data_IF_895936552445
#
_entry.id   IF_895936552445
#
_cell.length_a   1.000
_cell.length_b   1.000
_cell.length_c   1.000
_cell.angle_alpha   90.00
_cell.angle_beta   90.00
_cell.angle_gamma   90.00
#
_symmetry.space_group_name_H-M   'P 1'
#
loop_
_entity.id
_entity.type
_entity.pdbx_description
1 polymer ?
#
# COMPACT_ATOMS: atom_id res chain seq x y z
N UNK A 1 -4.68 53.60 31.84
CA UNK A 1 -5.12 52.44 30.45
C UNK A 1 -4.65 51.78 29.40
N UNK A 2 -3.83 51.09 29.55
CA UNK A 2 -3.04 50.06 28.73
C UNK A 2 -2.20 48.83 29.15
N UNK A 3 -4.05 47.96 29.66
CA UNK A 3 -3.01 46.64 29.74
C UNK A 3 -4.04 45.04 29.90
N UNK A 4 -5.27 45.71 28.33
CA UNK A 4 -5.85 44.71 27.95
C UNK A 4 -5.41 44.30 26.59
N UNK A 5 -4.31 44.41 25.80
CA UNK A 5 -4.19 44.19 24.05
C UNK A 5 -3.50 43.16 24.35
N UNK A 6 -2.53 42.59 25.49
CA UNK A 6 -1.88 41.40 25.20
C UNK A 6 -2.34 39.95 25.33
N UNK A 7 -3.88 39.56 25.65
CA UNK A 7 -4.43 38.41 25.98
C UNK A 7 -4.96 37.75 24.76
N UNK A 8 -4.90 38.29 23.61
CA UNK A 8 -5.63 37.92 22.86
C UNK A 8 -4.78 37.38 21.33
N UNK A 9 -3.69 38.19 21.68
CA UNK A 9 -2.63 36.96 20.38
C UNK A 9 -1.91 35.23 21.38
N UNK A 10 -2.26 34.91 22.09
CA UNK A 10 -1.88 33.71 22.62
C UNK A 10 -2.82 32.21 22.06
N UNK A 11 -4.03 32.89 21.50
CA UNK A 11 -5.34 32.12 21.39
C UNK A 11 -5.58 31.43 19.90
N UNK A 12 -4.55 32.05 19.43
CA UNK A 12 -4.21 31.51 17.78
C UNK A 12 -3.44 30.50 17.28
N UNK A 13 -2.59 29.94 18.52
CA UNK A 13 -1.30 29.28 17.85
C UNK A 13 -1.91 27.68 18.38
N UNK A 14 -3.02 27.24 18.65
CA UNK A 14 -3.36 25.93 19.00
C UNK A 14 -4.11 25.23 17.80
N UNK A 15 -4.07 25.62 16.53
CA UNK A 15 -5.31 25.06 15.87
C UNK A 15 -4.97 24.43 14.79
N UNK A 16 -3.73 23.91 14.74
CA UNK A 16 -3.31 23.54 13.65
C UNK A 16 -2.21 21.67 14.09
N UNK A 17 -2.47 21.34 15.27
CA UNK A 17 -2.49 19.98 15.17
C UNK A 17 -3.71 19.39 14.12
N UNK A 18 -3.19 19.20 12.75
CA UNK A 18 -3.59 18.39 11.64
C UNK A 18 -2.73 17.09 12.15
N UNK A 19 -3.40 16.38 13.10
CA UNK A 19 -2.38 14.94 13.48
C UNK A 19 -2.99 14.49 11.60
N UNK A 20 -1.59 14.31 11.21
CA UNK A 20 -1.96 13.29 10.16
C UNK A 20 -2.60 12.13 11.08
N UNK A 21 -3.69 11.57 11.09
CA UNK A 21 -4.51 10.74 11.09
C UNK A 21 -3.27 9.42 10.41
N UNK A 22 -2.59 8.72 10.94
CA UNK A 22 -1.82 7.81 10.57
C UNK A 22 -2.93 6.69 9.26
N UNK A 23 -3.10 6.68 8.08
CA UNK A 23 -4.16 6.02 7.52
C UNK A 23 -3.56 4.29 8.47
N UNK A 24 -4.85 4.34 9.37
CA UNK A 24 -4.93 2.82 9.57
C UNK A 24 -4.99 1.77 7.89
N UNK A 25 -4.45 1.08 7.73
CA UNK A 25 -3.88 0.75 6.97
C UNK A 25 -5.06 -1.05 6.98
N UNK A 26 -6.06 -0.19 5.92
CA UNK A 26 -7.29 -0.69 5.93
C UNK A 26 -7.07 -1.75 5.08
N UNK A 27 -7.52 -3.15 5.19
CA UNK A 27 -7.60 -4.29 4.64
C UNK A 27 -7.68 -4.29 2.78
N UNK A 28 -6.91 -5.04 1.88
CA UNK A 28 -7.70 -4.99 0.50
C UNK A 28 -9.06 -5.04 0.57
N UNK A 29 -9.58 -6.12 1.65
CA UNK A 29 -11.23 -5.86 1.63
C UNK A 29 -11.64 -5.41 1.85
N UNK A 30 -11.45 -4.57 3.04
CA UNK A 30 -12.25 -3.43 3.15
C UNK A 30 -12.24 -1.85 2.53
N UNK A 31 -11.06 -1.94 1.63
CA UNK A 31 -11.21 -1.10 0.29
C UNK A 31 -11.76 -1.49 -0.95
N UNK A 32 -12.30 -2.95 -0.78
CA UNK A 32 -12.90 -3.07 -1.75
C UNK A 32 -14.55 -3.51 -1.85
N UNK A 33 -15.02 -3.52 -0.38
CA UNK A 33 -16.03 -3.14 -0.15
C UNK A 33 -16.54 -1.77 -0.34
N UNK A 34 -16.00 -0.62 -0.46
CA UNK A 34 -16.26 0.80 -0.47
C UNK A 34 -15.62 1.29 -2.10
N UNK A 35 -15.74 0.41 -2.71
CA UNK A 35 -14.62 0.70 -4.20
C UNK A 35 -15.02 -0.09 -5.61
N UNK A 36 -16.26 1.03 -6.52
CA UNK A 36 -16.37 0.25 -7.37
C UNK A 36 -15.26 -0.80 -8.06
N UNK A 37 -15.06 -2.07 -8.23
CA UNK A 37 -14.22 -3.05 -8.69
C UNK A 37 -13.79 -2.58 -10.31
N UNK A 38 -14.83 -1.85 -11.12
CA UNK A 38 -14.74 -1.99 -12.70
C UNK A 38 -13.56 -0.34 -12.53
N UNK A 39 -14.22 0.43 -11.63
CA UNK A 39 -13.10 2.02 -12.02
C UNK A 39 -11.76 1.84 -11.75
N UNK A 40 -11.48 2.39 -13.23
CA UNK A 40 -9.48 1.94 -12.94
C UNK A 40 -8.57 2.47 -12.00
N UNK A 41 -9.09 3.32 -11.14
CA UNK A 41 -8.33 4.25 -10.29
C UNK A 41 -8.20 2.90 -9.28
N UNK A 42 -9.53 1.93 -9.26
CA UNK A 42 -9.64 0.77 -7.95
C UNK A 42 -8.48 -0.06 -8.26
N UNK A 43 -8.28 -0.84 -9.78
CA UNK A 43 -7.76 -1.39 -10.61
C UNK A 43 -6.39 -1.41 -10.13
N UNK A 44 -5.91 -0.01 -10.71
CA UNK A 44 -4.54 0.34 -10.52
C UNK A 44 -3.76 0.58 -8.80
N UNK A 45 -5.00 0.95 -7.74
CA UNK A 45 -4.76 0.43 -6.59
C UNK A 45 -4.41 -0.93 -6.16
N UNK A 46 -5.09 -1.86 -6.77
CA UNK A 46 -5.44 -3.14 -6.36
C UNK A 46 -4.10 -4.34 -6.99
N UNK A 47 -3.94 -3.37 -8.40
CA UNK A 47 -2.79 -4.06 -8.90
C UNK A 47 -1.15 -3.97 -8.16
N UNK A 48 -1.20 -2.29 -7.73
CA UNK A 48 0.16 -2.06 -7.07
C UNK A 48 0.39 -2.11 -5.72
N UNK A 49 -0.62 -2.75 -5.03
CA UNK A 49 -0.77 -3.35 -3.52
C UNK A 49 -0.64 -4.77 -3.68
N UNK A 50 -1.12 -5.33 -4.65
CA UNK A 50 -1.20 -6.91 -4.93
C UNK A 50 0.85 -6.99 -5.42
N UNK A 51 1.35 -5.93 -6.37
CA UNK A 51 2.25 -6.23 -6.66
C UNK A 51 3.55 -5.88 -5.02
N UNK A 52 3.18 -5.03 -3.87
CA UNK A 52 3.63 -4.60 -3.19
C UNK A 52 3.87 -5.87 -2.04
N UNK A 53 2.65 -6.50 -1.92
CA UNK A 53 2.75 -7.83 -1.17
C UNK A 53 3.15 -9.08 -1.32
N UNK A 54 3.53 -8.83 -2.74
CA UNK A 54 4.75 -10.04 -3.34
C UNK A 54 6.10 -9.75 -3.41
N UNK A 55 6.21 -8.39 -3.57
CA UNK A 55 7.66 -8.04 -3.36
C UNK A 55 8.07 -8.11 -1.79
N UNK A 56 7.10 -7.91 -0.89
CA UNK A 56 7.12 -8.50 0.98
C UNK A 56 7.44 -9.81 1.04
N UNK A 57 6.50 -10.56 0.59
CA UNK A 57 6.66 -12.20 0.94
C UNK A 57 7.77 -12.68 0.34
N UNK A 58 8.41 -12.57 -1.14
CA UNK A 58 9.62 -12.29 -1.70
C UNK A 58 10.79 -12.03 -0.38
N UNK A 59 10.92 -11.01 0.14
CA UNK A 59 11.76 -10.18 0.85
C UNK A 59 12.14 -11.57 2.16
N UNK A 60 11.03 -12.08 3.04
CA UNK A 60 10.42 -12.71 3.88
C UNK A 60 11.64 -14.11 3.67
N UNK A 61 11.22 -14.57 2.39
CA UNK A 61 11.48 -15.95 2.23
C UNK A 61 12.79 -16.08 1.21
N UNK A 62 13.66 -14.92 1.11
CA UNK A 62 14.31 -15.12 0.76
C UNK A 62 15.26 -16.08 0.70
N UNK A 63 16.08 -15.90 2.35
CA UNK A 63 16.75 -16.79 2.93
C UNK A 63 16.71 -18.44 3.08
N UNK A 64 15.55 -18.46 2.98
CA UNK A 64 15.08 -19.86 3.29
C UNK A 64 14.18 -20.92 2.05
N UNK A 65 13.95 -20.20 0.47
CA UNK A 65 13.32 -20.68 -0.12
C UNK A 65 13.65 -19.40 -0.89
N UNK A 66 14.58 -20.16 -2.07
CA UNK A 66 15.29 -18.93 -3.02
C UNK A 66 14.25 -19.06 -4.46
N UNK A 67 13.73 -20.16 -4.45
CA UNK A 67 13.15 -20.62 -6.06
C UNK A 67 11.67 -19.84 -5.83
N UNK A 68 10.93 -19.88 -4.58
CA UNK A 68 9.55 -19.34 -4.50
C UNK A 68 9.55 -17.50 -4.94
N UNK A 69 10.64 -17.36 -3.97
CA UNK A 69 10.79 -15.86 -3.69
C UNK A 69 10.88 -15.45 -4.97
N UNK A 70 11.62 -16.06 -5.84
CA UNK A 70 11.63 -15.50 -7.62
C UNK A 70 10.48 -15.34 -8.33
N UNK A 71 9.70 -16.69 -7.87
CA UNK A 71 8.13 -16.80 -8.41
C UNK A 71 7.54 -16.14 -7.97
N UNK A 72 7.88 -15.49 -6.44
CA UNK A 72 7.00 -14.24 -6.29
C UNK A 72 7.60 -12.75 -6.86
N UNK A 73 8.58 -12.49 -7.25
CA UNK A 73 8.98 -11.14 -7.86
C UNK A 73 8.69 -11.46 -8.97
N UNK A 74 8.48 -12.21 -9.57
CA UNK A 74 7.86 -12.26 -11.18
C UNK A 74 6.50 -11.78 -11.17
N UNK A 75 5.73 -12.42 -10.43
CA UNK A 75 4.42 -12.15 -9.79
C UNK A 75 3.96 -10.56 -9.94
N UNK A 76 4.50 -10.18 -8.66
CA UNK A 76 5.07 -8.80 -8.22
C UNK A 76 5.33 -7.84 -9.43
N UNK A 77 6.30 -8.15 -10.77
CA UNK A 77 6.63 -7.60 -11.71
C UNK A 77 5.56 -7.43 -12.70
N UNK A 78 4.51 -8.59 -13.19
CA UNK A 78 3.77 -8.40 -13.85
C UNK A 78 2.62 -7.65 -13.17
N UNK A 79 2.17 -8.15 -12.54
CA UNK A 79 1.04 -6.93 -11.97
C UNK A 79 1.29 -5.47 -11.73
N UNK A 80 2.83 -4.62 -11.51
CA UNK A 80 3.04 -3.83 -11.63
C UNK A 80 3.17 -3.54 -13.05
N UNK A 81 3.35 -4.42 -13.68
CA UNK A 81 3.46 -3.99 -15.55
C UNK A 81 1.71 -3.35 -15.72
N UNK A 82 0.92 -4.22 -15.09
CA UNK A 82 -0.55 -3.91 -16.12
C UNK A 82 -0.58 -3.17 -14.92
N UNK A 83 -0.61 -2.58 -13.63
CA UNK A 83 -0.82 -0.97 -13.22
C UNK A 83 -0.37 -0.08 -14.14
N UNK A 84 0.83 0.10 -15.00
CA UNK A 84 1.75 0.86 -15.74
C UNK A 84 0.79 1.07 -16.90
N UNK A 85 0.48 -0.16 -17.57
CA UNK A 85 -0.78 -0.09 -18.83
C UNK A 85 -1.97 0.35 -18.73
N UNK A 86 -2.58 0.58 -17.37
CA UNK A 86 -3.45 0.96 -17.43
C UNK A 86 -3.62 2.51 -16.78
N UNK A 87 -2.53 3.04 -16.37
CA UNK A 87 -2.37 4.19 -16.03
C UNK A 87 -2.42 4.92 -17.43
N UNK A 88 -1.28 4.37 -18.59
CA UNK A 88 -1.31 5.41 -19.96
C UNK A 88 -2.59 5.06 -19.99
N UNK A 89 -3.45 3.79 -20.62
CA UNK A 89 -4.87 3.82 -21.20
C UNK A 89 -6.09 4.93 -20.52
N UNK A 90 -5.91 4.41 -19.21
CA UNK A 90 -7.59 5.46 -18.48
C UNK A 90 -6.90 6.45 -18.37
N UNK A 91 -5.97 6.40 -17.54
CA UNK A 91 -5.20 8.35 -16.95
C UNK A 91 -4.46 8.57 -18.00
N UNK A 92 -3.76 8.45 -19.16
CA UNK A 92 -3.83 8.87 -20.36
C UNK A 92 -1.81 9.34 -19.97
N UNK A 93 -1.23 8.70 -19.09
CA UNK A 93 0.06 9.45 -18.74
C UNK A 93 0.93 8.89 -19.15
N UNK A 94 2.48 9.50 -19.34
CA UNK A 94 3.32 8.85 -20.49
C UNK A 94 3.87 7.74 -19.63
N UNK A 95 4.65 7.15 -20.57
CA UNK A 95 4.93 5.82 -20.21
C UNK A 95 6.23 5.81 -18.87
N UNK A 96 6.90 7.15 -18.85
CA UNK A 96 7.69 7.51 -17.72
C UNK A 96 6.89 7.57 -16.61
N UNK A 97 6.20 8.52 -17.05
CA UNK A 97 5.14 8.91 -15.93
C UNK A 97 4.52 7.88 -14.80
N UNK A 98 4.01 7.15 -15.83
CA UNK A 98 3.02 5.83 -15.57
C UNK A 98 3.99 4.92 -14.41
N UNK A 99 5.20 4.50 -14.98
CA UNK A 99 6.41 3.97 -14.51
C UNK A 99 6.84 4.29 -13.26
N UNK A 100 7.27 5.46 -12.87
CA UNK A 100 7.48 6.17 -11.55
C UNK A 100 6.37 5.87 -11.04
N UNK A 101 5.56 6.50 -11.48
CA UNK A 101 4.26 6.59 -10.06
C UNK A 101 3.68 5.29 -9.59
N UNK A 102 3.99 4.13 -10.81
CA UNK A 102 3.26 3.06 -10.42
C UNK A 102 4.26 2.42 -9.37
N UNK A 103 5.81 2.52 -9.46
CA UNK A 103 7.03 1.97 -8.72
C UNK A 103 7.19 2.91 -7.26
N UNK A 104 6.40 4.37 -6.81
CA UNK A 104 6.73 4.84 -6.55
C UNK A 104 5.24 4.30 -5.13
N UNK A 105 4.26 3.96 -6.01
CA UNK A 105 3.18 3.92 -4.98
C UNK A 105 3.26 2.19 -4.65
N UNK A 106 3.86 1.36 -5.41
CA UNK A 106 4.36 0.27 -4.68
C UNK A 106 5.59 0.45 -3.30
N UNK A 107 6.26 0.88 -3.47
CA UNK A 107 7.61 1.53 -2.65
C UNK A 107 6.63 1.40 -1.29
N UNK A 108 5.43 2.63 -1.38
CA UNK A 108 5.05 2.89 -0.37
C UNK A 108 4.34 2.08 0.26
N UNK A 109 3.73 1.27 -0.53
CA UNK A 109 2.66 -0.12 0.28
C UNK A 109 3.72 -1.20 0.56
N UNK A 110 4.91 -1.24 -0.18
CA UNK A 110 5.23 -2.21 0.66
C UNK A 110 5.95 -1.48 1.92
N UNK A 111 6.53 -0.62 2.05
CA UNK A 111 7.16 0.11 3.50
C UNK A 111 5.73 -0.22 4.36
N UNK A 112 4.55 -0.34 4.33
CA UNK A 112 3.66 -0.53 5.20
C UNK A 112 3.70 -1.58 5.38
N UNK A 113 3.97 -2.44 4.59
CA UNK A 113 3.66 -4.10 4.67
C UNK A 113 5.12 -4.36 5.92
N UNK A 114 5.71 -3.90 5.14
CA UNK A 114 7.27 -4.45 6.31
C UNK A 114 7.11 -3.57 7.95
N UNK A 115 6.16 -2.58 7.76
CA UNK A 115 6.63 -1.70 9.39
C UNK A 115 5.19 -2.50 9.90
N UNK A 116 4.01 -2.82 9.29
CA UNK A 116 3.10 -4.17 9.43
C UNK A 116 3.55 -5.37 10.22
N UNK A 117 4.06 -5.78 9.18
CA UNK A 117 4.74 -7.08 9.08
C UNK A 117 5.70 -7.46 10.39
N UNK A 118 6.48 -6.31 11.01
CA UNK A 118 6.90 -6.41 11.96
C UNK A 118 6.45 -6.57 13.29
N UNK A 119 5.44 -5.09 13.22
CA UNK A 119 4.86 -5.29 14.55
C UNK A 119 3.79 -6.73 14.69
N UNK A 120 3.20 -7.02 13.95
CA UNK A 120 2.15 -8.64 13.52
C UNK A 120 3.35 -10.09 14.40
N UNK A 121 4.54 -9.84 13.83
CA UNK A 121 5.52 -10.76 14.04
C UNK A 121 5.76 -10.52 15.56
N UNK A 122 6.16 -9.44 16.32
CA UNK A 122 6.68 -9.26 17.67
C UNK A 122 5.24 -9.90 18.27
N UNK A 123 4.12 -9.48 17.86
CA UNK A 123 2.63 -9.53 18.47
C UNK A 123 2.73 -11.29 18.39
N UNK A 124 2.57 -11.95 17.11
CA UNK A 124 1.90 -13.07 16.39
C UNK A 124 3.27 -13.80 16.23
N UNK A 125 4.28 -13.68 16.54
CA UNK A 125 5.78 -14.68 15.48
C UNK A 125 5.01 -15.11 14.43
N UNK A 126 4.57 -14.40 13.62
CA UNK A 126 4.17 -14.44 12.01
C UNK A 126 3.98 -12.88 11.16
N UNK A 127 4.57 -13.00 9.99
CA UNK A 127 4.82 -11.85 9.36
C UNK A 127 2.99 -11.87 8.97
N UNK A 128 2.52 -12.89 8.68
CA UNK A 128 1.25 -12.73 7.67
C UNK A 128 0.12 -13.28 8.48
N UNK A 129 0.03 -14.04 9.47
CA UNK A 129 -1.03 -14.90 10.28
C UNK A 129 -1.41 -14.03 11.60
N UNK A 130 -2.83 -13.90 11.65
CA UNK A 130 -3.09 -12.86 12.53
C UNK A 130 -3.11 -11.54 12.47
N UNK A 131 -3.04 -11.11 11.10
CA UNK A 131 -2.98 -9.92 10.47
C UNK A 131 -3.96 -9.64 9.06
N UNK A 132 -4.52 -8.56 9.16
CA UNK A 132 -5.21 -7.72 7.26
C UNK A 132 -4.01 -8.67 6.52
N UNK A 133 -2.56 -8.44 6.86
CA UNK A 133 -1.64 -9.13 5.51
C UNK A 133 -1.83 -10.33 4.70
N UNK A 134 -2.32 -11.08 5.74
CA UNK A 134 -2.81 -12.79 5.01
C UNK A 134 -3.95 -12.61 4.71
N UNK A 135 -5.21 -11.89 4.59
CA UNK A 135 -6.40 -11.51 3.79
C UNK A 135 -5.65 -10.89 3.08
N UNK A 136 -5.11 -9.99 2.68
CA UNK A 136 -4.63 -9.13 1.21
C UNK A 136 -3.69 -10.22 0.34
N UNK A 137 -2.99 -11.00 1.20
CA UNK A 137 -2.53 -12.17 0.65
C UNK A 137 -3.15 -13.09 -0.86
N UNK A 138 -4.67 -13.40 0.23
CA UNK A 138 -5.82 -14.44 -0.25
C UNK A 138 -6.02 -13.49 -1.68
N UNK A 139 -6.30 -12.38 -1.52
CA UNK A 139 -6.80 -11.59 -2.40
C UNK A 139 -6.10 -11.10 -3.51
N UNK A 140 -4.70 -11.79 -3.75
CA UNK A 140 -3.97 -11.30 -4.68
C UNK A 140 -3.70 -12.38 -5.31
N UNK A 141 -3.15 -13.59 -4.57
CA UNK A 141 -3.20 -15.34 -4.83
C UNK A 141 -4.20 -15.44 -5.79
N UNK A 142 -5.53 -14.94 -5.74
CA UNK A 142 -6.43 -15.20 -6.40
C UNK A 142 -6.39 -14.25 -7.81
N UNK A 143 -6.49 -12.92 -7.81
CA UNK A 143 -6.01 -12.15 -9.05
C UNK A 143 -4.52 -12.33 -10.30
N UNK A 144 -3.48 -13.01 -9.04
CA UNK A 144 -2.14 -13.28 -9.73
C UNK A 144 -3.26 -15.05 -10.82
N UNK A 145 -3.52 -15.76 -10.42
CA UNK A 145 -3.95 -16.79 -11.15
C UNK A 145 -4.99 -16.83 -11.78
N UNK A 146 -5.77 -16.43 -12.48
CA UNK A 146 -6.76 -15.50 -13.28
C UNK A 146 -6.16 -15.44 -14.41
N UNK A 147 -6.26 -15.97 -15.83
CA UNK A 147 -5.28 -16.07 -16.79
C UNK A 147 -6.63 -16.04 -17.68
#
# INVERSE_FOLDING_TARGET
MKRISFLITILYLISFSNFAKAESNESLKEYLEKKDIEEGSTQIYLLNRCSAIYTYASAIILKTDVLTSKGFIEKANNLLFKSVELMIIDEQQTLEDAQKNAEDKRKKLFENYVADGKKNWDKNKSHFKGSYIAEDMSICSKLANDK
#
